data_IF_627688911758
#
_entry.id   IF_627688911758
#
_cell.length_a   1.000
_cell.length_b   1.000
_cell.length_c   1.000
_cell.angle_alpha   90.00
_cell.angle_beta   90.00
_cell.angle_gamma   90.00
#
_symmetry.space_group_name_H-M   'P 1'
#
loop_
_entity.id
_entity.type
_entity.pdbx_description
1 polymer ?
#
# COMPACT_ATOMS: atom_id res chain seq x y z
N UNK A 1 -17.38 3.36 22.36
CA UNK A 1 -16.30 4.53 22.29
C UNK A 1 -15.09 3.68 22.88
N UNK A 2 -14.10 3.00 22.17
CA UNK A 2 -12.76 2.14 22.73
C UNK A 2 -12.95 0.97 21.49
N UNK A 3 -12.11 0.66 20.51
CA UNK A 3 -10.18 0.77 21.03
C UNK A 3 -9.64 1.02 19.59
N UNK A 4 -8.80 2.13 19.94
CA UNK A 4 -7.86 2.27 19.04
C UNK A 4 -6.41 1.67 19.86
N UNK A 5 -5.98 -0.25 19.86
CA UNK A 5 -5.20 -0.84 20.20
C UNK A 5 -4.00 -0.18 19.17
N UNK A 6 -3.06 0.55 20.50
CA UNK A 6 -1.66 1.00 20.15
C UNK A 6 -0.98 0.08 18.93
N UNK A 7 -0.93 0.38 17.51
CA UNK A 7 0.24 -0.78 17.34
C UNK A 7 1.38 -0.92 17.64
N UNK A 8 1.93 -2.15 17.99
CA UNK A 8 3.03 -2.45 18.79
C UNK A 8 4.43 -2.20 17.41
N UNK A 9 4.96 -1.41 17.44
CA UNK A 9 5.75 -1.00 16.02
C UNK A 9 7.32 -1.91 16.04
N UNK A 10 7.12 -3.37 16.81
CA UNK A 10 8.49 -4.00 17.54
C UNK A 10 8.87 -5.24 16.32
N UNK A 11 8.54 -5.20 15.01
CA UNK A 11 8.50 -6.33 14.02
C UNK A 11 9.42 -5.84 12.98
N UNK A 12 10.36 -4.78 12.99
CA UNK A 12 11.27 -4.11 12.34
C UNK A 12 12.13 -4.79 12.05
N UNK A 13 12.77 -6.01 11.68
CA UNK A 13 14.67 -6.07 11.31
C UNK A 13 15.36 -4.65 11.80
N UNK A 14 16.43 -5.11 12.15
CA UNK A 14 17.10 -3.78 12.94
C UNK A 14 17.52 -2.15 12.48
N UNK A 15 17.47 -2.28 11.32
CA UNK A 15 18.04 -1.23 10.32
C UNK A 15 16.64 0.24 10.15
N UNK A 16 15.80 -0.44 10.37
CA UNK A 16 14.41 0.61 9.85
C UNK A 16 13.83 1.29 11.32
N UNK A 17 14.80 2.27 11.72
CA UNK A 17 14.31 2.95 12.79
C UNK A 17 13.43 3.80 12.40
N UNK A 18 12.08 3.74 13.52
CA UNK A 18 11.45 5.02 13.32
C UNK A 18 11.41 6.30 12.26
N UNK A 19 11.06 5.54 10.59
CA UNK A 19 10.62 6.88 9.92
C UNK A 19 9.71 7.11 9.91
N UNK A 20 8.69 6.35 10.41
CA UNK A 20 7.35 7.43 10.76
C UNK A 20 7.36 9.18 10.72
N UNK A 21 8.21 9.66 11.79
CA UNK A 21 8.64 10.63 12.30
C UNK A 21 9.43 11.77 11.18
N UNK A 22 9.75 11.06 9.74
CA UNK A 22 10.48 11.43 9.00
C UNK A 22 9.46 11.34 7.66
N UNK A 23 9.04 10.63 7.48
CA UNK A 23 7.96 10.92 6.04
C UNK A 23 6.81 11.51 6.48
N UNK A 24 6.77 12.82 4.85
CA UNK A 24 5.69 13.47 5.74
C UNK A 24 4.39 12.68 4.76
N UNK A 25 4.58 12.35 3.73
CA UNK A 25 3.41 11.71 2.92
C UNK A 25 2.56 9.96 3.88
N UNK A 26 1.37 10.49 3.53
CA UNK A 26 0.61 9.60 4.21
C UNK A 26 0.23 8.13 3.74
N UNK A 27 -0.27 8.28 3.13
CA UNK A 27 -0.61 6.44 1.93
C UNK A 27 -0.42 6.51 0.59
N UNK A 28 0.20 5.57 0.24
CA UNK A 28 0.32 5.49 -1.76
C UNK A 28 -1.16 4.41 -2.02
N UNK A 29 -1.14 5.01 -3.24
CA UNK A 29 -2.54 3.86 -3.76
C UNK A 29 -1.82 3.96 -5.43
N UNK A 30 -1.46 3.05 -5.89
CA UNK A 30 -0.66 2.52 -7.13
C UNK A 30 -2.12 1.19 -8.16
N UNK A 31 -3.06 2.08 -8.38
CA UNK A 31 -4.11 0.88 -9.11
C UNK A 31 -4.18 1.27 -10.37
N UNK A 32 -4.63 1.22 -11.39
CA UNK A 32 -4.93 1.22 -12.56
C UNK A 32 -6.12 0.80 -13.38
N UNK A 33 -6.85 -0.72 -12.65
CA UNK A 33 -7.79 -1.19 -12.92
C UNK A 33 -8.76 -0.75 -12.00
N UNK A 34 -10.14 -0.19 -12.53
CA UNK A 34 -11.16 0.34 -11.66
C UNK A 34 -11.95 -0.69 -11.16
N UNK A 35 -12.27 -2.47 -11.34
CA UNK A 35 -13.05 -2.98 -11.23
C UNK A 35 -13.59 -3.23 -9.67
N UNK A 36 -12.26 -3.23 -8.75
CA UNK A 36 -12.46 -4.28 -7.47
C UNK A 36 -13.25 -3.10 -6.51
N UNK A 37 -14.61 -2.69 -6.62
CA UNK A 37 -15.48 -1.81 -5.17
C UNK A 37 -14.57 -2.04 -3.73
N UNK A 38 -14.79 -3.01 -3.52
CA UNK A 38 -14.46 -2.94 -2.06
C UNK A 38 -12.66 -2.26 -1.77
N UNK A 39 -11.61 -2.56 -2.52
CA UNK A 39 -10.14 -1.78 -2.79
C UNK A 39 -10.99 0.12 -3.00
N UNK A 40 -11.87 0.52 -3.99
CA UNK A 40 -11.94 1.85 -4.21
C UNK A 40 -12.74 2.45 -3.29
N UNK A 41 -13.71 1.57 -2.47
CA UNK A 41 -14.42 2.05 -0.86
C UNK A 41 -13.73 2.55 0.01
N UNK A 42 -12.44 1.51 -0.10
CA UNK A 42 -11.54 1.44 0.68
C UNK A 42 -10.63 3.32 0.26
N UNK A 43 -10.17 3.04 -0.73
CA UNK A 43 -9.58 4.33 -1.04
C UNK A 43 -10.38 5.77 -0.62
N UNK A 44 -11.09 6.00 -0.72
CA UNK A 44 -12.36 6.72 -0.69
C UNK A 44 -12.09 7.20 0.70
N UNK A 45 -12.85 6.44 1.48
CA UNK A 45 -12.73 6.39 2.97
C UNK A 45 -11.15 6.42 3.68
N UNK A 46 -10.40 6.57 3.47
CA UNK A 46 -8.56 6.31 3.82
C UNK A 46 -8.56 8.36 3.48
N UNK A 47 -8.69 8.45 1.82
CA UNK A 47 -8.70 9.81 1.36
C UNK A 47 -9.79 10.75 2.13
N UNK A 48 -10.35 10.31 2.67
CA UNK A 48 -11.81 11.20 3.37
C UNK A 48 -10.74 11.61 4.68
N UNK A 49 -10.32 10.52 5.66
CA UNK A 49 -9.19 10.68 6.97
C UNK A 49 -8.09 11.51 6.43
N UNK A 50 -7.22 10.96 5.08
CA UNK A 50 -6.08 11.75 5.56
C UNK A 50 -5.94 11.49 3.93
N UNK A 51 -5.30 12.73 2.65
CA UNK A 51 -5.19 12.54 1.35
C UNK A 51 -4.56 11.15 1.12
N UNK A 52 -4.61 10.39 0.20
CA UNK A 52 -3.88 9.60 -0.73
C UNK A 52 -3.34 9.84 -1.86
N UNK A 53 -1.99 9.46 -2.19
CA UNK A 53 -1.58 9.83 -2.94
C UNK A 53 -1.85 8.90 -4.19
N UNK A 54 -2.23 9.10 -4.84
CA UNK A 54 -2.65 8.08 -6.14
C UNK A 54 -1.46 8.00 -7.29
N UNK A 55 -0.75 6.94 -7.46
CA UNK A 55 -0.19 7.33 -8.48
C UNK A 55 -0.36 6.13 -9.74
N UNK A 56 -1.43 5.74 -9.85
CA UNK A 56 -1.71 4.60 -10.79
C UNK A 56 -2.77 5.54 -11.75
N UNK A 57 -3.18 4.75 -13.32
CA UNK A 57 -4.49 5.21 -13.36
C UNK A 57 -5.57 5.93 -12.60
N UNK A 58 -6.10 5.06 -11.87
CA UNK A 58 -7.33 4.91 -11.18
C UNK A 58 -7.13 5.71 -9.91
N UNK A 59 -8.15 7.34 -10.25
CA UNK A 59 -7.92 8.25 -9.01
C UNK A 59 -6.89 8.95 -8.97
N UNK A 60 -5.93 9.43 -9.86
CA UNK A 60 -4.79 9.93 -9.89
C UNK A 60 -4.45 11.12 -9.36
N UNK A 61 -4.03 11.94 -8.65
CA UNK A 61 -3.67 12.98 -8.42
C UNK A 61 -2.71 13.73 -7.84
N UNK A 62 -1.57 12.93 -8.75
CA UNK A 62 0.02 13.26 -8.43
C UNK A 62 0.46 14.33 -9.51
N UNK A 63 -0.04 14.47 -10.34
CA UNK A 63 0.15 14.86 -11.97
C UNK A 63 0.48 14.28 -13.11
N UNK A 64 0.14 12.69 -13.16
CA UNK A 64 0.44 11.78 -13.82
C UNK A 64 0.68 10.11 -12.97
N UNK A 65 0.61 9.30 -14.05
CA UNK A 65 0.80 7.91 -13.76
C UNK A 65 2.35 7.89 -13.80
N UNK A 66 2.89 6.99 -12.67
CA UNK A 66 4.03 6.40 -12.06
C UNK A 66 4.63 6.03 -13.68
N UNK A 67 5.82 6.56 -13.89
CA UNK A 67 6.39 6.13 -15.69
C UNK A 67 7.33 4.34 -14.70
N UNK A 68 6.40 3.03 -15.37
CA UNK A 68 6.72 2.08 -14.97
C UNK A 68 7.12 1.26 -16.21
N UNK A 69 8.01 0.51 -16.38
CA UNK A 69 8.95 -0.09 -17.09
C UNK A 69 8.36 -1.29 -18.00
N UNK A 70 7.01 -1.63 -17.42
CA UNK A 70 5.65 -2.51 -17.63
C UNK A 70 4.60 -1.77 -17.19
N UNK A 71 3.42 -1.85 -18.28
CA UNK A 71 2.27 -1.78 -18.04
C UNK A 71 1.66 -2.43 -17.00
N UNK A 72 0.78 -1.92 -16.19
CA UNK A 72 -0.01 -2.85 -15.05
C UNK A 72 0.57 -2.88 -14.18
N UNK A 73 0.07 -2.00 -12.79
CA UNK A 73 0.75 -1.98 -11.57
C UNK A 73 1.53 -2.95 -10.70
N UNK A 74 1.31 -4.48 -11.81
CA UNK A 74 1.82 -5.65 -10.94
C UNK A 74 3.68 -6.05 -11.54
N UNK A 75 3.66 -5.15 -11.93
CA UNK A 75 5.71 -5.35 -11.91
C UNK A 75 6.39 -4.50 -11.25
N UNK A 76 7.30 -5.18 -10.23
CA UNK A 76 7.86 -4.39 -9.68
C UNK A 76 9.02 -3.29 -10.01
N UNK A 77 8.58 -2.53 -10.12
CA UNK A 77 9.12 -1.11 -10.89
C UNK A 77 9.71 -0.24 -10.02
N UNK A 78 10.68 0.81 -10.40
CA UNK A 78 11.80 1.18 -9.46
C UNK A 78 11.23 2.68 -8.87
N UNK A 79 10.40 3.26 -9.79
CA UNK A 79 9.61 4.28 -9.55
C UNK A 79 8.19 3.60 -8.43
N UNK A 80 7.86 2.84 -8.65
CA UNK A 80 6.91 2.11 -7.70
C UNK A 80 7.66 2.19 -6.23
N UNK A 81 8.77 1.24 -6.16
CA UNK A 81 9.38 1.10 -4.69
C UNK A 81 9.80 2.71 -4.41
N UNK A 82 10.44 3.89 -5.20
CA UNK A 82 10.67 5.21 -4.73
C UNK A 82 9.35 6.13 -4.38
N UNK A 83 8.39 5.26 -5.02
CA UNK A 83 7.11 6.19 -4.48
C UNK A 83 6.08 5.69 -3.52
N UNK A 84 6.36 4.03 -2.92
CA UNK A 84 6.15 3.74 -1.93
C UNK A 84 7.01 4.14 -0.62
N UNK A 85 8.62 4.89 -1.10
CA UNK A 85 9.45 4.64 0.15
C UNK A 85 9.46 5.75 0.56
N UNK A 86 8.39 7.17 -0.13
CA UNK A 86 8.13 8.31 0.70
C UNK A 86 6.75 7.89 1.56
N UNK A 87 6.15 6.92 1.45
CA UNK A 87 4.87 7.40 2.29
C UNK A 87 5.00 6.07 3.39
N UNK A 88 4.23 6.33 4.63
CA UNK A 88 4.25 5.87 5.89
C UNK A 88 3.16 4.34 5.28
N UNK A 89 2.44 4.63 4.78
CA UNK A 89 1.14 3.52 4.57
C UNK A 89 0.85 3.32 2.84
N UNK A 90 0.22 1.85 2.18
CA UNK A 90 -0.16 1.93 0.91
C UNK A 90 -1.22 1.28 1.39
N UNK A 91 -1.99 1.37 0.39
CA UNK A 91 -3.72 0.52 0.02
C UNK A 91 -3.42 -1.17 -1.16
N UNK A 92 -2.37 -1.86 -0.50
CA UNK A 92 -2.18 -2.85 -1.31
C UNK A 92 -3.04 -4.07 -1.69
N UNK A 93 -4.60 -3.61 -1.68
CA UNK A 93 -5.13 -4.07 -1.97
C UNK A 93 -5.08 -5.50 -2.93
N UNK A 94 -5.67 -6.62 -3.01
CA UNK A 94 -5.85 -7.16 -4.70
C UNK A 94 -6.99 -7.17 -5.28
N UNK A 95 -7.62 -7.67 -6.15
CA UNK A 95 -8.08 -7.42 -7.40
C UNK A 95 -10.22 -7.86 -7.06
N UNK A 96 -9.10 -9.13 -6.27
CA UNK A 96 -10.56 -10.16 -5.61
C UNK A 96 -10.30 -10.83 -4.04
N UNK A 97 -10.72 -10.99 -3.54
CA UNK A 97 -10.49 -12.32 -2.53
C UNK A 97 -10.99 -13.62 -2.75
N UNK A 98 -9.78 -14.13 -2.66
CA UNK A 98 -9.33 -15.75 -2.80
C UNK A 98 -8.56 -16.20 -1.54
N UNK A 99 -8.78 -17.86 -1.73
CA UNK A 99 -7.41 -18.23 -0.75
C UNK A 99 -6.27 -18.65 -1.68
N UNK A 100 -5.23 -18.19 -0.94
CA UNK A 100 -3.78 -18.12 -1.46
C UNK A 100 -3.80 -17.18 -2.41
N UNK A 101 -4.36 -16.66 -3.15
CA UNK A 101 -4.26 -14.95 -4.06
C UNK A 101 -3.92 -14.11 -3.31
N UNK A 102 -2.36 -14.19 -3.59
CA UNK A 102 -1.72 -13.44 -2.96
C UNK A 102 -0.30 -12.84 -3.67
N UNK A 103 -0.61 -11.68 -4.15
CA UNK A 103 0.48 -11.17 -5.16
C UNK A 103 1.63 -10.23 -4.98
N UNK A 104 2.73 -9.81 -5.66
CA UNK A 104 3.05 -8.98 -5.70
C UNK A 104 3.07 -7.47 -4.83
N UNK A 105 2.09 -7.29 -4.70
CA UNK A 105 1.21 -5.91 -4.21
C UNK A 105 1.82 -5.74 -2.75
N UNK A 106 1.79 -6.51 -2.08
CA UNK A 106 2.09 -6.89 -0.44
C UNK A 106 3.60 -6.62 -0.73
N UNK A 107 4.44 -7.37 -1.54
CA UNK A 107 5.82 -7.70 -1.53
C UNK A 107 6.34 -6.22 -1.70
N UNK A 108 5.77 -5.19 -2.90
CA UNK A 108 6.11 -4.55 -2.93
C UNK A 108 6.26 -2.96 -2.15
N UNK A 109 5.30 -3.31 -1.11
CA UNK A 109 5.23 -2.47 -0.44
C UNK A 109 5.97 -2.53 0.83
N UNK A 110 6.36 -3.90 1.35
CA UNK A 110 7.58 -4.30 2.27
C UNK A 110 9.00 -3.99 1.96
N UNK A 111 9.07 -4.33 0.97
CA UNK A 111 10.33 -4.06 0.22
C UNK A 111 10.93 -2.27 0.01
N UNK A 112 9.76 -1.88 -0.32
CA UNK A 112 9.59 -0.20 -0.13
C UNK A 112 9.98 0.56 1.28
N UNK A 113 9.96 -0.47 2.35
CA UNK A 113 9.17 -0.08 4.04
C UNK A 113 8.68 0.71 4.01
N UNK A 114 7.16 0.56 3.06
CA UNK A 114 6.12 1.18 3.37
C UNK A 114 4.86 -0.26 4.31
N UNK A 115 4.28 0.54 4.88
CA UNK A 115 3.25 -0.59 5.92
C UNK A 115 1.85 -0.70 4.70
N UNK A 116 1.64 -2.23 4.62
CA UNK A 116 0.96 -2.17 3.92
C UNK A 116 -0.69 -2.31 4.55
N UNK A 117 -1.39 -1.72 4.16
CA UNK A 117 -3.14 -1.73 4.38
C UNK A 117 -3.57 -2.79 3.77
N UNK A 118 -3.64 -4.16 3.83
CA UNK A 118 -3.83 -5.71 2.69
C UNK A 118 -5.18 -5.81 2.67
N UNK A 119 -5.70 -6.51 1.93
CA UNK A 119 -6.88 -7.14 1.69
C UNK A 119 -6.89 -7.98 0.47
N UNK A 120 -7.38 -9.03 0.22
CA UNK A 120 -6.55 -10.44 -0.75
C UNK A 120 -6.73 -11.92 -0.64
N UNK A 121 -6.02 -12.36 0.68
CA UNK A 121 -6.23 -13.15 0.94
C UNK A 121 -6.08 -13.58 2.60
N UNK A 122 -6.65 -14.57 3.21
CA UNK A 122 -6.65 -14.81 4.85
C UNK A 122 -5.40 -15.57 5.21
N UNK A 123 -5.40 -16.96 3.48
CA UNK A 123 -4.04 -17.66 4.05
C UNK A 123 -2.68 -16.46 3.52
N UNK A 124 -1.88 -16.18 4.02
CA UNK A 124 -0.74 -15.67 3.60
C UNK A 124 0.69 -15.90 4.37
N UNK A 125 1.72 -15.93 3.64
CA UNK A 125 2.88 -16.27 4.14
C UNK A 125 3.66 -14.96 5.01
N UNK A 126 2.73 -13.84 4.91
CA UNK A 126 3.34 -12.98 5.70
C UNK A 126 3.05 -12.70 6.81
N UNK A 127 3.99 -12.45 8.16
CA UNK A 127 3.76 -12.54 9.25
C UNK A 127 2.55 -10.82 9.53
N UNK A 128 1.32 -11.59 10.35
CA UNK A 128 0.11 -10.09 10.36
C UNK A 128 0.57 -9.41 11.40
N UNK A 129 1.66 -8.97 12.17
CA UNK A 129 2.50 -8.34 12.76
C UNK A 129 3.11 -7.24 12.35
N UNK A 130 3.59 -7.48 11.03
CA UNK A 130 5.01 -6.69 9.96
C UNK A 130 4.22 -6.02 9.09
#
# INVERSE_FOLDING_TARGET
MQLIRRWNLRTRTGHHHNRFHILQKFCAFVVSNPICEIRNEAFHKVNAYKPVSSGGAYQNNIGGQLHLKYPGGGCGDISKHHFFAEHKFTLSFENSQAPGYLTEKLLHAKMAGCVPLYWGTIDTDFNPQS
#
